data_IF_725804898134
#
_entry.id   IF_725804898134
#
_cell.length_a   1.000
_cell.length_b   1.000
_cell.length_c   1.000
_cell.angle_alpha   90.00
_cell.angle_beta   90.00
_cell.angle_gamma   90.00
#
_symmetry.space_group_name_H-M   'P 1'
#
loop_
_entity.id
_entity.type
_entity.pdbx_description
1 polymer ?
#
# COMPACT_ATOMS: atom_id res chain seq x y z
N UNK A 1 -37.50 -17.44 -30.20
CA UNK A 1 -35.89 -16.97 -31.03
C UNK A 1 -35.21 -16.17 -30.16
N UNK A 2 -36.14 -15.93 -28.56
CA UNK A 2 -35.31 -15.01 -27.68
C UNK A 2 -34.49 -16.14 -26.44
N UNK A 3 -34.60 -16.94 -26.42
CA UNK A 3 -34.49 -18.03 -25.31
C UNK A 3 -33.32 -18.63 -25.64
N UNK A 4 -32.81 -18.58 -26.41
CA UNK A 4 -31.06 -19.09 -27.31
C UNK A 4 -30.02 -18.33 -26.96
N UNK A 5 -30.19 -17.22 -26.72
CA UNK A 5 -29.12 -16.55 -26.08
C UNK A 5 -28.74 -16.09 -24.80
N UNK A 6 -29.62 -16.60 -24.03
CA UNK A 6 -29.17 -16.46 -22.59
C UNK A 6 -28.32 -18.10 -22.17
N UNK A 7 -29.01 -19.13 -22.86
CA UNK A 7 -28.10 -20.46 -22.50
C UNK A 7 -26.59 -19.93 -22.98
N UNK A 8 -26.23 -19.56 -24.46
CA UNK A 8 -25.18 -19.31 -24.53
C UNK A 8 -24.22 -18.34 -23.87
N UNK A 9 -24.55 -17.67 -22.77
CA UNK A 9 -23.77 -16.58 -22.25
C UNK A 9 -24.25 -17.12 -20.91
N UNK A 10 -25.14 -18.26 -20.25
CA UNK A 10 -24.45 -19.27 -18.99
C UNK A 10 -23.66 -20.34 -19.29
N UNK A 11 -23.76 -20.86 -20.33
CA UNK A 11 -22.54 -21.68 -21.13
C UNK A 11 -21.35 -21.48 -21.31
N UNK A 12 -20.88 -19.79 -21.69
CA UNK A 12 -19.68 -19.06 -21.53
C UNK A 12 -19.25 -18.91 -19.89
N UNK A 13 -20.24 -18.78 -19.51
CA UNK A 13 -19.39 -18.56 -17.57
C UNK A 13 -19.54 -19.83 -17.35
N UNK A 14 -19.92 -21.32 -17.28
CA UNK A 14 -19.31 -22.30 -17.21
C UNK A 14 -18.44 -22.78 -17.42
N UNK A 15 -17.87 -22.10 -18.91
CA UNK A 15 -16.35 -22.74 -19.17
C UNK A 15 -15.26 -22.00 -18.63
N UNK A 16 -15.48 -20.93 -17.81
CA UNK A 16 -14.41 -20.52 -17.00
C UNK A 16 -14.17 -20.98 -15.24
N UNK A 17 -14.59 -21.83 -15.43
CA UNK A 17 -14.78 -22.69 -14.29
C UNK A 17 -14.02 -23.27 -14.03
N UNK A 18 -13.11 -23.95 -14.37
CA UNK A 18 -11.81 -24.70 -14.28
C UNK A 18 -10.27 -24.32 -13.96
N UNK A 19 -10.39 -22.54 -14.05
CA UNK A 19 -8.68 -22.18 -13.64
C UNK A 19 -8.47 -22.19 -11.88
N UNK A 20 -8.56 -22.20 -10.82
CA UNK A 20 -7.97 -22.31 -9.97
C UNK A 20 -8.41 -21.62 -9.26
N UNK A 21 -9.28 -22.37 -8.37
CA UNK A 21 -9.39 -22.42 -6.62
C UNK A 21 -8.25 -22.77 -5.88
N UNK A 22 -7.45 -22.18 -6.47
CA UNK A 22 -5.84 -22.15 -5.24
C UNK A 22 -5.81 -20.45 -4.34
N UNK A 23 -7.30 -20.92 -3.39
CA UNK A 23 -7.61 -19.68 -2.76
C UNK A 23 -5.78 -19.52 -1.82
N UNK A 24 -4.85 -18.82 -2.18
CA UNK A 24 -4.04 -18.08 -1.47
C UNK A 24 -4.83 -16.96 -0.41
N UNK A 25 -4.75 -17.10 0.54
CA UNK A 25 -5.19 -16.12 1.57
C UNK A 25 -4.21 -15.37 1.64
N UNK A 26 -3.50 -14.90 0.52
CA UNK A 26 -2.36 -13.57 0.76
C UNK A 26 -2.92 -11.88 0.51
N UNK A 27 -4.19 -11.61 0.74
CA UNK A 27 -4.45 -10.26 -0.11
C UNK A 27 -3.67 -9.29 0.22
N UNK A 28 -2.18 -9.24 0.61
CA UNK A 28 -1.66 -7.75 0.95
C UNK A 28 -0.07 -8.09 0.50
N UNK A 29 -0.44 -7.48 -0.83
CA UNK A 29 0.78 -7.45 -2.18
C UNK A 29 2.04 -8.33 -1.72
N UNK A 30 1.15 -9.66 -1.61
CA UNK A 30 2.30 -10.75 -1.95
C UNK A 30 2.10 -11.55 -3.55
N UNK A 31 3.31 -12.25 -3.86
CA UNK A 31 3.14 -12.84 -4.88
C UNK A 31 1.90 -14.01 -4.82
N UNK A 32 1.17 -14.23 -3.90
CA UNK A 32 0.56 -15.27 -4.03
C UNK A 32 -1.05 -14.67 -3.45
N UNK A 33 -1.52 -13.56 -3.36
CA UNK A 33 -2.24 -12.93 -3.85
C UNK A 33 -3.33 -13.16 -4.94
N UNK A 34 -4.80 -12.83 -5.12
CA UNK A 34 -4.80 -12.33 -6.48
C UNK A 34 -4.36 -11.50 -7.30
N UNK A 35 -3.26 -11.22 -7.13
CA UNK A 35 -2.77 -10.13 -7.86
C UNK A 35 -1.03 -11.02 -8.23
N UNK A 36 -0.83 -11.36 -9.15
CA UNK A 36 0.40 -11.54 -9.59
C UNK A 36 0.97 -10.02 -10.49
N UNK A 37 2.13 -9.42 -9.73
CA UNK A 37 3.14 -8.55 -10.68
C UNK A 37 3.65 -9.43 -11.92
N UNK A 38 3.32 -8.26 -13.24
CA UNK A 38 4.29 -8.58 -14.01
C UNK A 38 5.89 -9.10 -13.96
N UNK A 39 6.68 -8.53 -13.04
CA UNK A 39 8.03 -9.21 -12.55
C UNK A 39 7.92 -11.23 -12.22
N UNK A 40 6.56 -11.28 -11.71
CA UNK A 40 6.36 -12.42 -10.98
C UNK A 40 6.37 -13.65 -12.12
N UNK A 41 5.65 -12.88 -13.29
CA UNK A 41 5.18 -13.52 -14.70
C UNK A 41 6.30 -14.05 -15.46
N UNK A 42 6.99 -13.02 -15.19
CA UNK A 42 8.89 -12.98 -15.73
C UNK A 42 9.32 -14.17 -15.22
N UNK A 43 9.64 -13.88 -14.11
CA UNK A 43 10.51 -14.49 -13.04
C UNK A 43 9.87 -16.19 -12.82
N UNK A 44 8.67 -16.31 -13.18
CA UNK A 44 8.09 -17.70 -13.16
C UNK A 44 8.60 -19.04 -12.09
N UNK A 45 8.54 -17.76 -10.76
CA UNK A 45 9.01 -18.43 -9.38
C UNK A 45 8.21 -19.88 -9.61
N UNK A 46 8.59 -20.83 -9.43
CA UNK A 46 8.17 -22.14 -9.02
C UNK A 46 7.67 -22.42 -7.45
N UNK A 47 6.81 -22.64 -6.63
CA UNK A 47 6.90 -23.15 -5.28
C UNK A 47 7.79 -24.85 -5.02
N UNK A 48 8.78 -24.74 -4.56
CA UNK A 48 9.01 -26.05 -4.19
C UNK A 48 8.20 -26.92 -3.60
N UNK A 49 7.22 -26.56 -1.93
CA UNK A 49 6.56 -27.10 -1.44
C UNK A 49 5.27 -25.91 -0.42
N UNK A 50 4.12 -26.64 -0.50
CA UNK A 50 3.18 -25.80 -0.27
C UNK A 50 3.12 -25.75 1.14
N UNK A 51 3.92 -26.15 2.31
CA UNK A 51 4.22 -26.22 3.44
C UNK A 51 4.91 -25.13 3.86
N UNK A 52 6.24 -24.83 3.33
CA UNK A 52 6.71 -23.99 3.62
C UNK A 52 7.45 -23.37 2.40
N UNK A 53 7.68 -21.71 2.57
CA UNK A 53 8.88 -21.58 1.27
C UNK A 53 9.55 -20.13 2.05
N UNK A 54 10.85 -20.13 1.73
CA UNK A 54 11.76 -18.55 2.60
C UNK A 54 11.97 -18.06 1.49
N UNK A 55 11.70 -16.65 1.63
CA UNK A 55 12.02 -15.34 0.93
C UNK A 55 12.56 -14.92 1.45
N UNK A 56 13.89 -14.31 0.80
CA UNK A 56 14.60 -13.80 0.90
C UNK A 56 15.12 -11.95 0.04
N UNK A 57 13.98 -11.07 0.37
CA UNK A 57 14.09 -10.00 -0.24
C UNK A 57 14.85 -8.69 -0.45
N UNK A 58 16.16 -8.55 -1.20
CA UNK A 58 16.84 -7.82 -0.94
C UNK A 58 16.91 -6.80 -2.01
N UNK A 59 17.30 -5.64 -1.91
CA UNK A 59 17.42 -4.29 -3.26
C UNK A 59 18.39 -3.21 -2.77
N UNK A 60 18.96 -2.62 -3.51
CA UNK A 60 19.80 -1.68 -3.30
C UNK A 60 19.93 -1.09 -4.56
N UNK A 61 20.71 0.41 -4.02
CA UNK A 61 20.63 1.24 -5.74
C UNK A 61 21.49 1.68 -5.04
N UNK A 62 22.92 2.47 -6.05
CA UNK A 62 23.32 3.62 -6.65
C UNK A 62 22.49 4.62 -6.71
N UNK A 63 22.40 5.78 -6.13
CA UNK A 63 21.11 7.19 -5.86
C UNK A 63 21.90 8.52 -6.76
N UNK A 64 21.41 9.18 -7.31
CA UNK A 64 22.18 10.55 -7.30
C UNK A 64 20.92 11.36 -7.26
N UNK A 65 20.88 12.54 -6.23
CA UNK A 65 19.45 13.18 -5.66
C UNK A 65 19.66 14.51 -5.71
N UNK A 66 18.59 15.15 -5.76
CA UNK A 66 18.45 16.63 -5.62
C UNK A 66 17.71 17.25 -5.29
N UNK A 67 17.62 18.17 -4.65
CA UNK A 67 16.49 18.69 -3.71
C UNK A 67 16.51 20.06 -4.02
N UNK A 68 15.96 20.91 -4.94
CA UNK A 68 15.21 22.20 -5.27
C UNK A 68 14.51 22.58 -4.43
N UNK A 69 14.83 23.61 -3.26
CA UNK A 69 13.93 24.36 -2.17
C UNK A 69 14.65 25.34 -1.93
N UNK A 70 14.89 26.42 -0.95
CA UNK A 70 15.49 27.46 -0.62
C UNK A 70 16.37 27.23 -0.11
N UNK A 71 16.90 25.81 0.24
CA UNK A 71 17.94 25.64 0.83
C UNK A 71 19.34 25.54 -0.49
N UNK A 72 18.76 25.91 -1.71
CA UNK A 72 20.04 25.52 -2.53
C UNK A 72 20.81 23.95 -2.89
N UNK A 73 19.91 23.25 -2.29
CA UNK A 73 21.27 22.07 -2.23
C UNK A 73 21.39 21.07 -3.66
N UNK A 74 22.61 21.03 -3.60
CA UNK A 74 23.36 20.45 -4.78
C UNK A 74 22.58 18.91 -4.63
N UNK A 75 22.68 18.39 -6.21
CA UNK A 75 23.03 17.01 -6.37
C UNK A 75 24.24 16.09 -5.16
N UNK A 76 23.48 15.20 -4.83
CA UNK A 76 24.20 14.42 -4.11
C UNK A 76 24.20 12.59 -4.03
N UNK A 77 25.57 11.96 -3.96
CA UNK A 77 25.43 10.91 -4.51
C UNK A 77 25.54 9.96 -3.25
N UNK A 78 24.63 8.35 -3.15
CA UNK A 78 24.99 7.73 -2.32
C UNK A 78 24.61 6.43 -2.30
N UNK A 79 24.73 5.17 -1.45
CA UNK A 79 24.58 4.11 -1.85
C UNK A 79 23.06 3.90 -1.02
N UNK A 80 22.26 3.46 -1.05
CA UNK A 80 21.04 3.11 -0.85
C UNK A 80 20.87 1.71 -0.56
N UNK A 81 20.43 0.96 1.29
CA UNK A 81 19.79 -0.44 1.23
C UNK A 81 18.44 -0.29 0.88
N UNK A 82 17.59 -0.40 -0.26
CA UNK A 82 16.44 -0.03 -0.26
C UNK A 82 15.48 -1.41 0.71
N UNK A 83 15.81 -1.94 0.76
CA UNK A 83 14.68 -3.64 0.83
C UNK A 83 16.18 -4.80 1.53
N UNK A 84 15.74 -5.22 3.05
CA UNK A 84 16.53 -6.51 3.11
C UNK A 84 15.13 -7.32 3.81
N UNK A 85 14.67 -8.16 3.61
CA UNK A 85 13.40 -8.75 4.57
C UNK A 85 13.57 -10.45 3.94
N UNK A 86 13.31 -11.00 5.07
CA UNK A 86 12.75 -12.65 5.18
C UNK A 86 11.11 -12.63 5.46
N UNK A 87 11.23 -13.67 4.67
CA UNK A 87 9.80 -13.92 4.50
C UNK A 87 9.21 -15.41 4.12
N UNK A 88 8.74 -16.46 5.51
CA UNK A 88 8.44 -17.46 5.10
C UNK A 88 7.04 -17.27 5.11
N UNK A 89 6.03 -18.05 4.38
CA UNK A 89 4.76 -18.30 4.28
C UNK A 89 4.44 -19.94 3.74
N UNK A 90 3.28 -20.82 3.88
CA UNK A 90 2.59 -21.91 3.03
C UNK A 90 1.48 -22.20 3.90
N UNK A 91 1.18 -23.20 3.27
CA UNK A 91 -0.01 -23.69 3.89
C UNK A 91 0.29 -25.49 4.23
N UNK A 92 -0.22 -25.62 5.88
CA UNK A 92 0.14 -26.53 6.59
C UNK A 92 -1.34 -27.53 6.15
N UNK A 93 -1.90 -27.37 5.47
CA UNK A 93 -2.77 -28.16 5.12
C UNK A 93 -3.60 -27.28 4.23
N UNK A 94 -4.65 -28.18 3.71
CA UNK A 94 -5.04 -27.35 2.58
C UNK A 94 -6.37 -26.10 3.28
N UNK A 95 -6.42 -26.06 4.52
CA UNK A 95 -7.75 -25.27 5.00
C UNK A 95 -6.48 -24.21 5.73
N UNK A 96 -5.31 -24.74 6.63
CA UNK A 96 -4.76 -23.57 7.11
C UNK A 96 -3.47 -23.11 6.60
N UNK A 97 -3.10 -21.97 6.43
CA UNK A 97 -2.55 -21.15 6.28
C UNK A 97 -1.41 -20.21 7.06
N UNK A 98 -0.31 -20.26 7.00
CA UNK A 98 0.68 -19.08 7.46
C UNK A 98 1.33 -18.08 6.66
N UNK A 99 1.80 -16.72 7.24
CA UNK A 99 2.97 -15.87 6.97
C UNK A 99 3.49 -14.94 7.84
N UNK A 100 4.41 -14.99 7.45
CA UNK A 100 5.64 -14.32 8.48
C UNK A 100 6.53 -13.48 7.53
N UNK A 101 6.43 -12.16 8.14
CA UNK A 101 7.12 -11.49 6.93
C UNK A 101 8.12 -10.62 7.81
N UNK A 102 9.38 -10.46 7.94
CA UNK A 102 10.48 -9.65 9.12
C UNK A 102 11.64 -8.19 8.14
N UNK A 103 11.45 -7.43 8.91
CA UNK A 103 12.61 -6.62 8.04
C UNK A 103 13.98 -6.50 8.96
N UNK A 104 14.66 -6.78 8.08
CA UNK A 104 16.00 -6.82 9.00
C UNK A 104 16.55 -5.94 9.04
N UNK A 105 16.23 -4.35 8.46
CA UNK A 105 17.16 -3.36 8.12
C UNK A 105 16.18 -2.46 9.12
N UNK A 106 15.37 -2.81 10.31
CA UNK A 106 14.82 -2.09 11.34
C UNK A 106 14.97 -2.45 12.48
N UNK A 107 14.37 -1.84 13.73
CA UNK A 107 14.64 -2.03 15.03
C UNK A 107 13.97 -3.01 15.04
N UNK A 108 14.74 -3.78 16.17
CA UNK A 108 13.45 -5.21 16.85
C UNK A 108 13.18 -4.48 18.31
N UNK A 109 13.11 -3.60 18.31
CA UNK A 109 12.32 -2.91 19.45
C UNK A 109 11.06 -2.88 19.41
N UNK A 110 10.27 -3.60 20.67
CA UNK A 110 8.90 -3.98 20.81
C UNK A 110 8.29 -2.71 20.88
N UNK A 111 6.93 -2.66 20.22
CA UNK A 111 5.34 -1.61 20.14
C UNK A 111 4.61 -2.24 21.36
N UNK A 112 3.73 -1.40 21.57
CA UNK A 112 2.76 -1.54 22.22
C UNK A 112 1.71 -2.74 22.27
N UNK A 113 2.08 -2.90 21.10
CA UNK A 113 1.29 -4.18 20.49
C UNK A 113 2.32 -5.27 20.83
N UNK A 114 3.26 -5.66 21.26
CA UNK A 114 4.44 -6.50 21.67
C UNK A 114 4.88 -6.85 20.09
N UNK A 115 4.30 -6.29 18.92
CA UNK A 115 5.77 -7.15 17.68
C UNK A 115 6.99 -5.87 17.96
N UNK A 116 7.42 -6.43 17.42
CA UNK A 116 9.42 -5.84 16.82
C UNK A 116 9.21 -5.20 15.36
N UNK A 117 8.98 -3.32 15.77
CA UNK A 117 9.04 -2.69 14.54
C UNK A 117 9.66 -3.18 13.44
N UNK A 118 10.17 -3.97 13.07
CA UNK A 118 11.07 -4.89 11.88
C UNK A 118 9.81 -5.98 11.30
N UNK A 119 8.96 -6.38 12.55
CA UNK A 119 7.97 -7.53 12.06
C UNK A 119 6.53 -6.65 11.36
N UNK A 120 6.55 -6.93 9.90
CA UNK A 120 5.16 -6.57 9.14
C UNK A 120 4.18 -7.38 9.24
N UNK A 121 4.46 -8.40 8.98
CA UNK A 121 3.47 -9.99 9.10
C UNK A 121 3.61 -10.99 10.24
N UNK A 122 3.27 -11.56 10.70
CA UNK A 122 2.76 -12.26 11.13
C UNK A 122 1.08 -12.84 11.67
N UNK A 123 1.25 -13.75 10.52
CA UNK A 123 -1.17 -14.20 10.76
C UNK A 123 -1.06 -15.59 10.23
N UNK A 124 -1.79 -16.35 10.45
CA UNK A 124 -2.46 -17.35 9.92
C UNK A 124 -3.77 -17.00 9.64
N UNK A 125 -4.22 -17.63 8.66
CA UNK A 125 -5.42 -18.33 7.54
C UNK A 125 -6.40 -19.35 8.35
N UNK A 126 -7.31 -19.59 8.36
CA UNK A 126 -8.08 -20.57 7.98
C UNK A 126 -9.07 -20.62 6.77
N UNK A 127 -9.35 -21.66 5.88
CA UNK A 127 -10.66 -21.75 4.62
C UNK A 127 -11.41 -22.86 5.35
N UNK A 128 -12.76 -22.19 5.82
CA UNK A 128 -13.73 -23.29 6.19
C UNK A 128 -13.99 -23.65 4.82
N UNK A 129 -14.52 -23.56 3.40
CA UNK A 129 -14.84 -24.30 2.96
C UNK A 129 -14.51 -22.74 1.22
N UNK A 130 -14.71 -23.34 0.06
CA UNK A 130 -14.19 -22.41 -1.14
C UNK A 130 -14.82 -20.93 -0.81
N UNK A 131 -15.72 -20.61 -0.05
CA UNK A 131 -16.08 -19.23 -0.19
C UNK A 131 -15.79 -18.48 1.25
N UNK A 132 -16.05 -19.14 2.48
CA UNK A 132 -15.54 -18.45 3.61
C UNK A 132 -14.29 -18.87 4.48
N UNK A 133 -12.98 -17.62 4.50
CA UNK A 133 -11.89 -17.95 5.16
C UNK A 133 -11.91 -16.99 6.18
N UNK A 134 -10.90 -17.14 7.07
CA UNK A 134 -10.62 -16.23 7.98
C UNK A 134 -9.21 -15.88 7.95
N UNK A 135 -8.37 -14.49 8.67
CA UNK A 135 -6.80 -14.26 8.67
C UNK A 135 -6.96 -13.47 10.31
N UNK A 136 -6.19 -13.95 11.44
CA UNK A 136 -5.92 -13.56 12.10
C UNK A 136 -4.16 -13.16 12.29
N UNK A 137 -4.12 -12.41 13.37
CA UNK A 137 -2.46 -11.91 13.56
C UNK A 137 -2.10 -10.32 13.13
N UNK A 138 -0.91 -9.98 12.94
CA UNK A 138 -0.16 -9.00 12.15
C UNK A 138 -0.33 -9.04 11.23
N UNK A 139 -0.95 -8.11 10.31
CA UNK A 139 -1.11 -8.18 8.86
C UNK A 139 -1.34 -6.27 8.56
N UNK A 140 -1.12 -6.41 6.67
CA UNK A 140 -1.65 -5.45 6.27
C UNK A 140 -3.08 -4.96 6.16
N UNK A 141 -3.23 -3.87 6.79
CA UNK A 141 -4.96 -3.42 6.41
C UNK A 141 -5.36 -3.34 4.77
N UNK A 142 -6.59 -4.01 4.84
CA UNK A 142 -7.41 -4.42 3.61
C UNK A 142 -7.53 -3.18 3.13
N UNK A 143 -7.19 -1.79 3.25
CA UNK A 143 -7.44 -0.53 2.74
C UNK A 143 -7.92 -0.64 0.54
N UNK A 144 -8.02 -1.89 0.13
CA UNK A 144 -7.45 -1.50 -1.18
C UNK A 144 -6.86 -0.68 -1.92
N UNK A 145 -7.04 -0.73 -3.01
CA UNK A 145 -6.45 -0.04 -4.16
C UNK A 145 -4.93 -0.97 -4.87
N UNK A 146 -4.31 -0.70 -5.68
CA UNK A 146 -3.11 -1.44 -5.90
C UNK A 146 -2.21 -1.47 -5.98
N UNK A 147 -1.93 0.17 -5.35
CA UNK A 147 -1.03 0.11 -4.67
C UNK A 147 -0.31 -0.27 -3.52
N UNK A 148 -1.49 -0.39 -2.80
CA UNK A 148 -1.58 -1.01 -1.40
C UNK A 148 -1.14 -2.70 -1.22
N UNK A 149 -1.69 -3.08 -2.26
CA UNK A 149 -1.67 -4.59 -2.62
C UNK A 149 -0.12 -4.85 -3.12
N UNK A 150 0.38 -4.08 -3.91
CA UNK A 150 1.85 -4.57 -4.57
C UNK A 150 2.78 -4.84 -3.65
N UNK A 151 3.81 -5.35 -3.90
CA UNK A 151 4.59 -6.30 -2.74
C UNK A 151 5.76 -5.22 -3.01
N UNK A 152 6.00 -4.24 -1.82
CA UNK A 152 7.16 -3.46 -1.62
C UNK A 152 8.40 -3.62 -2.37
N UNK A 153 8.88 -4.77 -2.70
CA UNK A 153 10.01 -4.92 -3.60
C UNK A 153 9.61 -4.77 -4.94
N UNK A 154 8.66 -3.87 -5.55
CA UNK A 154 8.32 -3.61 -6.85
C UNK A 154 8.13 -1.81 -6.93
N UNK A 155 8.03 -1.49 -5.73
CA UNK A 155 7.70 0.13 -5.67
C UNK A 155 8.81 0.62 -5.39
N UNK A 156 9.10 1.77 -6.19
CA UNK A 156 10.37 2.76 -6.29
C UNK A 156 10.03 3.91 -5.18
N UNK A 157 8.71 4.42 -5.24
CA UNK A 157 8.38 5.39 -4.36
C UNK A 157 6.84 5.27 -4.27
N UNK A 158 6.19 5.07 -3.11
CA UNK A 158 4.73 5.33 -2.93
C UNK A 158 4.06 6.94 -2.56
N UNK A 159 3.09 6.39 -2.78
CA UNK A 159 2.31 8.08 -3.00
C UNK A 159 2.24 8.22 -0.96
N UNK A 160 2.21 9.74 -1.45
CA UNK A 160 2.13 9.98 0.57
C UNK A 160 1.00 9.42 1.30
N UNK A 161 0.06 9.28 0.76
CA UNK A 161 -0.81 8.72 1.38
C UNK A 161 -0.41 7.13 2.32
N UNK A 162 0.21 6.48 1.06
CA UNK A 162 0.55 4.86 1.33
C UNK A 162 1.89 5.31 2.29
N UNK A 163 2.76 5.81 1.80
CA UNK A 163 4.14 6.42 2.67
C UNK A 163 4.02 6.64 4.02
N UNK A 164 3.32 7.28 4.04
CA UNK A 164 2.90 7.91 5.42
C UNK A 164 2.00 7.24 6.40
N UNK A 165 1.72 6.03 5.95
CA UNK A 165 0.48 5.25 7.01
C UNK A 165 1.41 4.36 7.11
N UNK A 166 1.14 3.80 8.85
CA UNK A 166 1.34 2.83 9.30
C UNK A 166 0.27 1.34 8.87
N UNK A 167 0.65 1.09 8.38
CA UNK A 167 -0.99 -0.07 7.76
C UNK A 167 -0.61 -1.87 7.92
N UNK A 168 0.03 -2.10 9.05
CA UNK A 168 0.88 -3.42 9.39
C UNK A 168 -0.17 -3.06 10.85
N UNK A 169 -1.25 -3.80 11.10
CA UNK A 169 -2.08 -3.62 12.34
C UNK A 169 -2.14 -5.31 13.21
N UNK A 170 -2.71 -5.36 14.13
CA UNK A 170 -2.78 -6.81 14.73
C UNK A 170 -4.55 -6.49 14.52
N UNK A 171 -5.05 -7.68 13.85
CA UNK A 171 -6.10 -8.32 13.83
C UNK A 171 -7.13 -8.89 13.34
N UNK A 172 -8.11 -9.14 12.72
CA UNK A 172 -8.78 -10.25 12.05
C UNK A 172 -9.57 -9.82 10.73
N UNK A 173 -9.48 -11.05 9.73
CA UNK A 173 -10.38 -10.33 8.42
C UNK A 173 -10.99 -11.79 7.90
N UNK A 174 -12.08 -11.12 8.04
CA UNK A 174 -13.16 -12.10 7.66
C UNK A 174 -13.81 -12.37 5.79
N UNK A 175 -13.66 -13.13 5.27
CA UNK A 175 -13.56 -13.01 3.42
C UNK A 175 -14.95 -13.97 2.98
N UNK A 176 -15.77 -13.33 2.47
CA UNK A 176 -16.97 -14.42 2.07
C UNK A 176 -16.92 -14.05 0.27
N UNK A 177 -16.51 -15.04 -0.38
CA UNK A 177 -16.68 -15.22 -1.70
C UNK A 177 -17.86 -16.10 -2.46
N UNK A 178 -18.93 -15.10 -2.78
CA UNK A 178 -20.23 -15.50 -2.99
C UNK A 178 -20.20 -16.21 -4.76
N UNK A 179 -18.97 -15.55 -5.16
CA UNK A 179 -18.76 -16.53 -6.80
C UNK A 179 -17.23 -16.47 -6.74
N UNK A 180 -16.06 -17.40 -7.52
CA UNK A 180 -14.48 -17.33 -7.45
C UNK A 180 -14.16 -16.15 -7.88
N UNK A 181 -14.95 -14.76 -8.62
CA UNK A 181 -14.28 -13.88 -9.39
C UNK A 181 -14.75 -12.26 -8.52
N UNK A 182 -15.53 -12.78 -7.35
CA UNK A 182 -15.51 -11.77 -6.35
C UNK A 182 -15.80 -12.00 -4.74
N UNK A 183 -14.85 -11.39 -4.28
CA UNK A 183 -15.16 -11.46 -2.86
C UNK A 183 -15.35 -10.14 -1.73
N UNK A 184 -15.48 -10.42 -0.70
CA UNK A 184 -16.44 -9.18 0.00
C UNK A 184 -15.28 -9.62 1.42
N UNK A 185 -14.53 -8.57 2.05
CA UNK A 185 -14.15 -9.23 3.50
C UNK A 185 -14.19 -7.46 4.09
N UNK A 186 -14.44 -8.01 5.43
CA UNK A 186 -14.17 -7.73 6.56
C UNK A 186 -12.89 -7.78 7.40
N UNK A 187 -12.64 -6.74 7.78
CA UNK A 187 -11.68 -6.15 8.60
C UNK A 187 -11.95 -5.61 10.07
N UNK A 188 -11.36 -6.11 10.89
CA UNK A 188 -11.52 -5.56 12.23
C UNK A 188 -9.64 -5.47 13.35
N UNK A 189 -9.39 -3.96 13.14
CA UNK A 189 -7.88 -4.48 13.65
C UNK A 189 -7.47 -3.22 14.36
N UNK A 190 -6.62 -3.36 15.50
CA UNK A 190 -6.25 -2.03 15.96
C UNK A 190 -5.96 -0.70 15.16
N UNK A 191 -6.23 0.59 15.72
CA UNK A 191 -5.78 1.67 14.65
C UNK A 191 -4.49 1.51 14.71
N UNK A 192 -3.79 1.63 15.56
CA UNK A 192 -2.33 1.78 15.77
C UNK A 192 -1.45 0.89 16.36
N UNK A 193 -0.49 0.99 16.48
CA UNK A 193 0.79 -0.30 17.14
C UNK A 193 1.34 0.49 17.97
N UNK A 194 0.83 1.92 18.30
CA UNK A 194 1.65 2.45 19.51
C UNK A 194 0.81 3.48 20.48
N UNK A 195 0.84 3.90 21.74
CA UNK A 195 -0.26 4.64 22.57
C UNK A 195 -0.10 5.91 21.87
N UNK A 196 -1.40 6.49 21.97
CA UNK A 196 -1.37 8.01 21.66
C UNK A 196 -0.28 9.19 22.02
N UNK A 197 0.00 9.16 23.22
CA UNK A 197 1.16 9.67 23.29
C UNK A 197 2.31 9.64 23.02
N UNK A 198 2.83 8.12 22.76
CA UNK A 198 3.91 7.72 21.80
C UNK A 198 3.70 8.32 19.98
N UNK A 199 2.73 8.18 19.60
CA UNK A 199 1.99 9.27 18.65
C UNK A 199 2.19 10.15 18.26
N UNK A 200 1.52 10.88 19.17
CA UNK A 200 1.74 12.50 19.31
C UNK A 200 2.02 13.50 20.05
N UNK A 201 2.78 12.66 21.01
CA UNK A 201 3.33 12.95 22.20
C UNK A 201 2.80 13.49 23.26
N UNK A 202 3.15 13.73 24.19
CA UNK A 202 2.81 13.89 25.77
C UNK A 202 1.69 14.88 26.16
N UNK A 203 0.47 15.13 26.85
CA UNK A 203 -0.24 15.99 26.52
C UNK A 203 -0.61 16.95 25.10
N UNK A 204 -0.49 16.10 23.99
CA UNK A 204 -1.04 16.48 22.42
C UNK A 204 -2.04 17.18 22.36
N UNK A 205 -2.69 18.30 21.49
CA UNK A 205 -3.58 18.69 21.51
C UNK A 205 -3.98 18.50 19.91
N UNK A 206 -5.45 19.14 19.77
CA UNK A 206 -5.80 19.06 18.06
C UNK A 206 -6.07 20.68 18.32
N UNK A 207 -6.06 21.25 16.95
CA UNK A 207 -6.60 22.54 16.98
C UNK A 207 -7.30 22.18 15.35
N UNK A 208 -8.72 22.85 15.65
CA UNK A 208 -9.59 22.60 14.50
C UNK A 208 -10.32 24.02 14.25
N UNK A 209 -11.94 24.25 13.99
CA UNK A 209 -12.17 25.40 13.92
C UNK A 209 -12.98 25.51 14.88
N UNK A 210 -12.96 24.10 16.30
CA UNK A 210 -13.30 24.75 17.78
C UNK A 210 -12.44 25.23 18.35
N UNK A 211 -11.18 25.91 17.80
CA UNK A 211 -10.20 25.71 18.76
C UNK A 211 -9.47 24.35 19.01
N UNK A 212 -8.72 25.14 20.77
CA UNK A 212 -7.27 23.83 20.84
C UNK A 212 -8.23 23.06 21.95
N UNK A 213 -7.76 21.75 21.58
CA UNK A 213 -8.67 20.33 22.65
C UNK A 213 -7.59 19.54 23.17
N UNK A 214 -7.29 19.15 23.93
CA UNK A 214 -6.33 17.81 24.50
C UNK A 214 -6.69 16.53 23.96
N UNK A 215 -5.99 15.81 23.26
CA UNK A 215 -6.28 14.57 22.94
C UNK A 215 -6.37 13.75 24.00
N UNK A 216 -7.13 12.66 24.03
CA UNK A 216 -7.52 11.65 24.94
C UNK A 216 -7.32 10.08 24.24
N UNK A 217 -7.06 9.03 25.00
CA UNK A 217 -7.04 7.97 24.14
C UNK A 217 -8.33 7.12 24.23
N UNK A 218 -8.56 6.84 23.28
CA UNK A 218 -9.58 6.63 22.77
C UNK A 218 -9.99 4.83 23.93
N UNK A 219 -11.12 4.20 24.00
CA UNK A 219 -11.28 3.30 25.19
C UNK A 219 -11.21 2.16 24.04
N UNK A 220 -11.81 2.47 22.70
CA UNK A 220 -11.42 1.42 21.12
C UNK A 220 -10.96 1.68 20.34
N UNK A 221 -9.26 1.95 20.62
CA UNK A 221 -8.60 2.42 19.24
C UNK A 221 -8.89 1.18 18.38
N UNK A 222 -10.15 0.85 17.15
CA UNK A 222 -10.04 0.25 16.20
C UNK A 222 -10.58 0.70 15.02
N UNK A 223 -9.91 -0.18 13.50
CA UNK A 223 -10.55 0.14 12.75
C UNK A 223 -11.22 -0.79 12.21
N UNK A 224 -12.07 -0.43 11.33
CA UNK A 224 -13.06 -1.01 10.15
C UNK A 224 -13.11 -1.10 9.21
N UNK A 225 -13.21 -2.01 8.16
CA UNK A 225 -12.12 -2.25 6.95
C UNK A 225 -13.29 -3.04 6.08
N UNK A 226 -14.42 -2.35 5.24
CA UNK A 226 -15.15 -3.73 4.25
C UNK A 226 -14.28 -3.10 2.99
N UNK A 227 -14.07 -4.04 2.38
CA UNK A 227 -13.35 -4.38 1.05
C UNK A 227 -14.08 -5.29 -0.05
N UNK A 228 -14.32 -5.34 -0.85
CA UNK A 228 -14.39 -5.64 -2.47
C UNK A 228 -13.59 -6.07 -3.51
N UNK A 229 -13.10 -7.21 -4.20
CA UNK A 229 -12.03 -7.22 -4.77
C UNK A 229 -12.92 -8.23 -5.73
N UNK A 230 -13.26 -7.60 -6.92
CA UNK A 230 -13.50 -8.42 -8.24
C UNK A 230 -12.72 -8.84 -9.33
N UNK A 231 -13.29 -9.60 -10.08
CA UNK A 231 -12.15 -9.98 -11.38
C UNK A 231 -13.08 -10.16 -12.50
N UNK A 232 -13.05 -9.48 -13.46
CA UNK A 232 -13.87 -9.70 -14.97
C UNK A 232 -12.73 -9.62 -16.01
N UNK A 233 -13.64 -10.74 -16.58
CA UNK A 233 -13.35 -10.65 -18.44
C UNK A 233 -11.71 -11.72 -18.07
N UNK A 234 -12.03 -12.87 -17.36
CA UNK A 234 -11.11 -13.80 -17.33
C UNK A 234 -9.73 -13.14 -16.39
N UNK A 235 -10.14 -12.57 -15.62
CA UNK A 235 -8.86 -11.30 -14.79
C UNK A 235 -7.82 -10.40 -15.83
N UNK A 236 -8.72 -9.93 -16.49
CA UNK A 236 -7.95 -9.03 -17.58
C UNK A 236 -8.59 -7.64 -17.13
N UNK A 237 -9.45 -7.39 -16.25
CA UNK A 237 -9.88 -6.42 -15.39
C UNK A 237 -10.23 -6.81 -13.92
N UNK A 238 -9.65 -6.00 -13.21
CA UNK A 238 -9.75 -6.21 -11.40
C UNK A 238 -9.81 -4.82 -10.95
N UNK A 239 -10.42 -4.56 -9.48
CA UNK A 239 -11.10 -3.81 -9.03
C UNK A 239 -10.78 -4.23 -7.51
N UNK A 240 -10.28 -3.49 -6.98
CA UNK A 240 -9.93 -3.14 -4.63
C UNK A 240 -10.53 -2.05 -4.43
N UNK A 241 -11.54 -2.23 -4.21
CA UNK A 241 -12.45 -1.19 -3.79
C UNK A 241 -12.38 -1.18 -1.77
N UNK A 242 -12.48 -0.03 -1.13
CA UNK A 242 -12.29 -0.57 -0.13
C UNK A 242 -13.24 1.05 1.03
N UNK A 243 -13.35 0.48 1.92
CA UNK A 243 -14.11 1.95 2.99
C UNK A 243 -13.77 1.44 4.36
N UNK A 244 -13.18 2.58 5.22
CA UNK A 244 -13.18 2.47 6.46
C UNK A 244 -13.26 3.34 7.38
N UNK A 245 -13.59 2.91 8.55
CA UNK A 245 -13.46 3.62 9.97
C UNK A 245 -12.51 3.30 10.56
N UNK A 246 -11.53 4.55 11.41
CA UNK A 246 -10.42 4.14 12.02
C UNK A 246 -10.95 5.50 13.14
N UNK A 247 -10.82 4.75 14.61
CA UNK A 247 -10.90 5.54 16.07
C UNK A 247 -9.09 5.74 16.45
N UNK A 248 -9.06 7.12 15.67
CA UNK A 248 -7.48 7.80 15.97
C UNK A 248 -7.36 8.15 17.65
N UNK A 249 -8.38 8.87 18.10
CA UNK A 249 -8.47 9.58 19.34
C UNK A 249 -9.94 9.24 20.02
N UNK A 250 -10.29 9.99 21.13
CA UNK A 250 -11.30 10.01 21.82
C UNK A 250 -12.33 10.85 21.01
N UNK A 251 -13.42 10.80 20.24
CA UNK A 251 -14.18 11.72 19.62
C UNK A 251 -13.44 11.56 18.06
N UNK A 252 -12.27 11.17 17.73
CA UNK A 252 -11.91 11.41 16.84
C UNK A 252 -11.46 10.62 15.59
N UNK A 253 -12.12 10.02 14.71
CA UNK A 253 -11.90 9.33 13.43
C UNK A 253 -11.53 10.05 12.22
N UNK A 254 -10.97 8.85 12.08
CA UNK A 254 -10.72 8.69 10.32
C UNK A 254 -11.73 8.11 9.58
N UNK A 255 -11.70 8.46 8.09
CA UNK A 255 -12.67 7.68 7.29
C UNK A 255 -11.75 7.85 6.04
N UNK A 256 -11.60 6.43 5.52
CA UNK A 256 -10.96 6.31 4.10
C UNK A 256 -11.34 5.92 2.89
N UNK A 257 -11.68 6.05 1.49
CA UNK A 257 -12.08 5.66 0.97
C UNK A 257 -10.92 5.49 -0.44
N UNK A 258 -11.15 3.88 -1.16
CA UNK A 258 -10.02 3.32 -1.87
C UNK A 258 -11.04 2.80 -3.11
N UNK A 259 -10.49 3.45 -4.27
CA UNK A 259 -11.36 2.92 -5.66
C UNK A 259 -10.10 2.99 -6.67
N UNK A 260 -9.55 1.28 -6.74
CA UNK A 260 -8.59 0.46 -7.93
C UNK A 260 -9.48 -0.40 -8.76
N UNK A 261 -8.85 0.35 -9.84
CA UNK A 261 -9.08 -0.48 -11.21
C UNK A 261 -7.67 -1.16 -11.89
N UNK A 262 -7.77 -2.31 -12.04
CA UNK A 262 -6.29 -2.64 -13.18
C UNK A 262 -6.98 -3.29 -14.19
N UNK A 263 -6.29 -3.02 -15.70
CA UNK A 263 -6.55 -3.75 -16.60
C UNK A 263 -5.04 -4.71 -16.61
N UNK A 264 -5.43 -5.94 -16.47
CA UNK A 264 -4.56 -7.18 -16.38
C UNK A 264 -3.97 -8.05 -17.73
N UNK A 265 -3.47 -7.60 -18.71
CA UNK A 265 -3.20 -8.10 -20.09
C UNK A 265 -1.96 -8.89 -20.30
N UNK A 266 -1.41 -9.71 -20.82
CA UNK A 266 -0.24 -10.62 -20.76
C UNK A 266 1.19 -10.04 -20.54
N UNK A 267 1.23 -8.97 -21.49
CA UNK A 267 2.42 -8.05 -21.31
C UNK A 267 1.79 -6.88 -20.86
N UNK A 268 1.19 -6.08 -20.46
CA UNK A 268 0.53 -4.69 -20.36
C UNK A 268 0.03 -4.97 -18.48
N UNK A 269 0.54 -4.40 -17.13
CA UNK A 269 -0.56 -4.30 -16.48
C UNK A 269 -0.34 -2.75 -16.20
N UNK A 270 -1.85 -1.95 -16.30
CA UNK A 270 -1.77 -0.88 -15.80
C UNK A 270 -3.25 -0.83 -14.78
N UNK A 271 -3.24 0.02 -13.43
CA UNK A 271 -3.53 0.20 -12.66
C UNK A 271 -4.11 1.93 -12.57
N UNK A 272 -5.31 2.51 -12.13
CA UNK A 272 -5.40 3.69 -11.47
C UNK A 272 -6.22 3.58 -9.80
N UNK A 273 -5.31 3.86 -8.93
CA UNK A 273 -6.11 4.19 -7.90
C UNK A 273 -6.71 5.69 -7.52
N UNK A 274 -7.64 5.90 -6.79
CA UNK A 274 -8.14 6.85 -6.19
C UNK A 274 -8.39 6.47 -4.43
N UNK A 275 -7.33 7.53 -3.63
CA UNK A 275 -7.70 7.26 -2.30
C UNK A 275 -7.92 8.85 -1.64
N UNK A 276 -9.57 8.72 -1.04
CA UNK A 276 -9.41 9.79 0.03
C UNK A 276 -9.45 9.59 1.29
N UNK A 277 -9.24 10.36 2.07
CA UNK A 277 -9.03 10.24 3.39
C UNK A 277 -9.61 11.45 4.01
N UNK A 278 -10.26 11.42 5.33
CA UNK A 278 -11.05 12.78 5.70
C UNK A 278 -10.98 12.52 7.48
N UNK A 279 -9.85 13.03 8.02
CA UNK A 279 -9.40 12.81 9.35
C UNK A 279 -9.75 13.93 10.08
N UNK A 280 -10.48 13.62 11.11
CA UNK A 280 -10.92 14.73 12.36
C UNK A 280 -9.43 14.74 12.92
N UNK A 281 -8.93 13.88 13.27
CA UNK A 281 -6.75 13.96 13.74
C UNK A 281 -6.31 13.82 12.28
N UNK A 282 -5.19 14.72 12.17
CA UNK A 282 -4.42 14.58 11.02
C UNK A 282 -3.56 13.47 11.15
N UNK A 283 -3.90 12.27 10.52
CA UNK A 283 -2.99 11.11 10.36
C UNK A 283 -1.88 10.75 9.81
N UNK A 284 -2.09 11.56 8.81
CA UNK A 284 -0.65 11.34 7.63
C UNK A 284 0.42 12.18 8.48
N UNK A 285 -0.04 13.19 9.41
CA UNK A 285 1.36 14.29 9.99
C UNK A 285 1.72 15.05 8.88
N UNK A 286 1.41 15.36 7.89
CA UNK A 286 1.85 15.61 6.88
C UNK A 286 1.24 17.40 6.78
N UNK A 287 -0.16 17.98 6.84
CA UNK A 287 -0.70 18.73 7.02
C UNK A 287 -0.13 19.88 8.68
N UNK A 288 0.14 18.78 9.40
CA UNK A 288 0.64 19.22 10.81
C UNK A 288 2.03 19.93 10.69
N UNK A 289 2.86 19.11 10.23
CA UNK A 289 4.13 19.35 9.75
C UNK A 289 4.59 20.31 9.46
N UNK A 290 3.58 20.70 8.23
CA UNK A 290 3.94 21.64 7.32
C UNK A 290 2.98 23.41 7.60
N UNK A 291 2.15 23.06 8.56
CA UNK A 291 1.70 23.88 8.90
C UNK A 291 1.50 24.85 10.21
N UNK A 292 1.86 23.63 11.17
CA UNK A 292 1.99 24.37 12.69
C UNK A 292 3.35 24.07 13.38
N UNK A 293 3.53 25.24 14.09
CA UNK A 293 4.95 25.49 14.73
C UNK A 293 5.19 24.57 16.28
N UNK A 294 3.94 24.85 16.66
CA UNK A 294 3.93 24.61 17.85
C UNK A 294 3.85 23.40 18.72
N UNK A 295 4.97 22.74 19.43
CA UNK A 295 5.30 21.13 19.70
C UNK A 295 3.92 20.55 20.49
N UNK A 296 3.57 19.51 19.96
CA UNK A 296 2.39 18.69 20.60
C UNK A 296 1.16 19.19 19.96
N UNK A 297 0.93 19.89 18.97
CA UNK A 297 -0.18 20.72 18.68
C UNK A 297 -0.71 20.09 17.33
N UNK A 298 -1.71 18.91 16.88
CA UNK A 298 -1.74 18.48 15.50
C UNK A 298 -3.13 18.61 15.10
N UNK A 299 -2.93 19.29 13.70
CA UNK A 299 -4.27 19.49 13.21
C UNK A 299 -5.35 18.72 13.02
N UNK A 300 -6.92 19.68 13.12
CA UNK A 300 -7.92 18.31 13.07
C UNK A 300 -8.26 18.72 11.47
N UNK A 301 -9.59 18.12 10.94
CA UNK A 301 -10.17 18.16 9.78
C UNK A 301 -8.91 18.58 8.34
N UNK A 302 -8.33 17.66 8.46
CA UNK A 302 -7.51 16.99 7.32
C UNK A 302 -8.00 16.30 6.44
N UNK A 303 -7.94 16.83 4.81
CA UNK A 303 -8.22 15.59 3.87
C UNK A 303 -7.68 15.50 2.84
N UNK A 304 -7.28 14.46 2.34
CA UNK A 304 -5.95 14.12 1.34
C UNK A 304 -6.50 13.74 0.63
N UNK A 305 -6.26 13.55 -0.97
CA UNK A 305 -6.56 12.99 -1.81
C UNK A 305 -5.82 12.95 -2.45
N UNK A 306 -5.44 10.79 -3.28
CA UNK A 306 -4.63 11.10 -4.41
C UNK A 306 -5.22 9.88 -5.35
N UNK A 307 -4.66 10.61 -6.44
CA UNK A 307 -5.07 9.76 -7.55
C UNK A 307 -3.57 9.37 -8.23
N UNK A 308 -3.55 7.68 -8.25
CA UNK A 308 -2.28 7.06 -8.83
C UNK A 308 -2.59 6.29 -9.99
N UNK A 309 -1.86 6.40 -10.56
CA UNK A 309 -1.32 5.38 -12.04
C UNK A 309 -0.70 4.77 -12.27
N UNK A 310 0.23 3.54 -12.10
CA UNK A 310 1.08 2.84 -12.69
C UNK A 310 0.79 1.49 -13.70
N UNK A 311 1.70 1.63 -14.72
CA UNK A 311 2.00 0.99 -15.96
C UNK A 311 3.39 0.46 -15.91
N UNK A 312 3.12 -0.75 -16.12
CA UNK A 312 4.33 -1.78 -16.30
C UNK A 312 3.90 -2.43 -17.75
N UNK A 313 4.97 -2.54 -18.96
CA UNK A 313 5.05 -2.86 -20.06
C UNK A 313 6.30 -4.18 -20.42
N UNK A 314 5.86 -5.04 -20.43
CA UNK A 314 6.85 -5.85 -20.72
C UNK A 314 7.20 -5.64 -22.13
N UNK A 315 7.98 -5.05 -22.90
CA UNK A 315 8.15 -4.55 -24.44
C UNK A 315 9.09 -5.69 -24.75
N UNK A 316 9.93 -6.56 -24.62
CA UNK A 316 10.31 -7.67 -24.64
C UNK A 316 10.59 -8.54 -23.87
N UNK A 317 11.16 -10.08 -24.10
CA UNK A 317 10.83 -11.05 -23.03
C UNK A 317 11.29 -10.73 -21.60
N UNK A 318 12.63 -9.82 -21.58
CA UNK A 318 13.83 -9.96 -20.70
C UNK A 318 14.05 -8.49 -20.35
N UNK A 319 12.43 -7.59 -20.51
CA UNK A 319 12.66 -6.00 -20.41
C UNK A 319 11.18 -5.88 -19.99
N UNK A 320 11.20 -4.80 -18.98
CA UNK A 320 10.12 -4.01 -18.86
C UNK A 320 10.51 -2.40 -18.35
N UNK A 321 9.44 -1.96 -19.04
CA UNK A 321 9.06 -0.44 -18.84
C UNK A 321 7.62 -0.39 -17.80
N UNK A 322 8.66 0.49 -16.74
CA UNK A 322 7.71 1.01 -15.64
C UNK A 322 7.08 2.55 -15.69
N UNK A 323 6.26 3.25 -15.25
CA UNK A 323 5.53 4.56 -15.57
C UNK A 323 4.77 4.35 -14.71
N UNK A 324 5.02 5.38 -13.67
CA UNK A 324 3.74 5.79 -12.30
C UNK A 324 3.61 7.39 -12.35
N UNK A 325 2.45 7.72 -12.06
CA UNK A 325 2.34 8.69 -11.74
C UNK A 325 1.19 9.09 -10.92
N UNK A 326 1.41 9.85 -9.67
CA UNK A 326 0.56 10.42 -8.88
C UNK A 326 0.32 11.90 -8.40
N UNK A 327 -1.13 12.71 -8.62
CA UNK A 327 -1.19 13.61 -8.38
C UNK A 327 -1.91 13.78 -6.79
N UNK A 328 -1.66 14.39 -5.78
CA UNK A 328 -2.32 14.63 -4.26
C UNK A 328 -2.52 15.84 -4.12
N UNK A 329 -3.40 16.29 -3.25
CA UNK A 329 -4.11 16.91 -2.48
C UNK A 329 -4.32 17.21 -1.21
N UNK A 330 -3.48 18.21 -0.53
CA UNK A 330 -4.25 18.44 1.36
C UNK A 330 -4.84 19.42 1.47
N UNK A 331 -6.23 19.40 2.31
CA UNK A 331 -6.97 20.72 2.72
C UNK A 331 -7.22 20.52 4.00
N UNK A 332 -6.86 21.30 4.80
CA UNK A 332 -7.81 21.61 6.31
C UNK A 332 -8.91 22.53 6.27
N UNK A 333 -9.49 21.81 6.51
CA UNK A 333 -11.36 22.49 6.79
C UNK A 333 -11.10 23.51 7.92
N UNK A 334 -11.89 24.56 7.19
CA UNK A 334 -11.89 25.69 7.90
C UNK A 334 -11.37 27.16 8.37
N UNK A 335 -9.93 27.11 7.71
CA UNK A 335 -8.86 27.50 7.70
C UNK A 335 -8.23 28.76 6.29
N UNK A 336 -9.23 28.32 5.27
CA UNK A 336 -9.15 28.88 3.91
C UNK A 336 -8.04 27.69 3.55
N UNK A 337 -7.43 26.68 3.77
CA UNK A 337 -6.63 25.92 3.16
C UNK A 337 -7.25 24.95 2.26
N UNK A 338 -7.68 25.23 1.34
CA UNK A 338 -8.46 24.37 0.33
C UNK A 338 -7.15 24.30 -0.49
N UNK A 339 -7.05 22.80 -0.85
CA UNK A 339 -5.92 22.08 -1.35
C UNK A 339 -4.58 23.23 -1.40
N UNK A 340 -4.20 23.30 -0.28
CA UNK A 340 -3.21 24.25 0.29
C UNK A 340 -2.22 23.50 -0.24
N UNK A 341 -1.65 22.54 -0.31
CA UNK A 341 -0.89 21.71 -0.79
C UNK A 341 -0.73 20.67 -1.74
N UNK A 342 -0.43 20.90 -3.12
CA UNK A 342 -0.32 20.36 -4.29
C UNK A 342 1.34 19.59 -4.51
N UNK A 343 0.77 18.05 -4.59
CA UNK A 343 2.42 17.16 -5.08
C UNK A 343 1.95 16.25 -6.06
N UNK A 344 3.21 16.21 -7.19
CA UNK A 344 3.00 15.66 -8.24
C UNK A 344 4.43 14.60 -8.10
N UNK A 345 3.98 13.53 -7.95
CA UNK A 345 5.10 12.47 -7.98
C UNK A 345 4.48 11.62 -9.47
N UNK A 346 6.22 11.66 -10.30
CA UNK A 346 6.45 10.81 -11.28
C UNK A 346 7.58 9.90 -11.26
N UNK A 347 7.37 8.72 -11.88
CA UNK A 347 8.54 7.84 -12.08
C UNK A 347 8.78 7.15 -13.17
N UNK A 348 9.76 6.72 -14.00
CA UNK A 348 10.30 5.77 -14.67
C UNK A 348 11.08 4.87 -14.42
N UNK A 349 11.35 3.73 -14.98
CA UNK A 349 12.44 2.58 -14.92
C UNK A 349 12.20 1.70 -16.00
N UNK A 350 13.19 1.46 -16.59
CA UNK A 350 13.66 0.53 -17.49
C UNK A 350 14.13 -0.42 -16.47
N UNK A 351 13.87 -1.57 -16.63
CA UNK A 351 14.19 -3.14 -15.76
C UNK A 351 14.64 -4.04 -17.09
N UNK A 352 15.63 -4.83 -16.60
CA UNK A 352 16.47 -5.69 -17.08
C UNK A 352 16.01 -7.27 -16.29
N UNK A 353 15.96 -8.47 -16.91
CA UNK A 353 15.57 -9.74 -16.08
C UNK A 353 16.72 -11.07 -16.58
N UNK A 354 18.04 -10.45 -15.98
CA UNK A 354 18.74 -11.45 -16.53
C UNK A 354 18.88 -13.18 -16.46
N UNK A 355 18.15 -13.50 -15.40
CA UNK A 355 18.02 -14.55 -15.33
C UNK A 355 16.36 -15.27 -15.43
N UNK A 356 16.16 -15.64 -16.15
CA UNK A 356 14.27 -16.17 -16.32
C UNK A 356 13.52 -17.15 -15.08
N UNK A 357 14.18 -17.58 -14.86
CA UNK A 357 14.40 -18.97 -13.42
C UNK A 357 14.06 -17.96 -12.53
N UNK A 358 14.47 -16.44 -12.03
CA UNK A 358 14.70 -15.91 -10.83
C UNK A 358 13.90 -14.14 -10.66
N UNK A 359 13.78 -14.27 -9.42
CA UNK A 359 13.14 -12.66 -9.89
C UNK A 359 14.20 -12.02 -9.30
N UNK A 360 15.31 -11.69 -10.20
CA UNK A 360 16.22 -10.98 -10.37
C UNK A 360 16.25 -9.91 -11.03
N UNK A 361 16.21 -8.44 -11.14
CA UNK A 361 16.21 -7.41 -11.95
C UNK A 361 17.45 -6.47 -11.75
N UNK A 362 18.02 -5.86 -12.61
CA UNK A 362 18.29 -4.33 -12.34
C UNK A 362 17.39 -3.90 -13.40
N UNK A 363 17.93 -2.68 -12.58
CA UNK A 363 17.17 -1.38 -12.94
C UNK A 363 17.66 -0.04 -13.15
N UNK A 364 17.55 0.82 -13.87
CA UNK A 364 17.84 1.97 -13.83
C UNK A 364 16.29 3.06 -14.22
N UNK A 365 16.04 3.63 -12.52
CA UNK A 365 15.04 4.58 -13.00
C UNK A 365 15.01 5.78 -12.36
N UNK A 366 14.26 6.79 -12.82
CA UNK A 366 14.00 8.30 -12.67
C UNK A 366 12.67 8.33 -11.78
N UNK A 367 12.80 9.41 -10.40
CA UNK A 367 11.66 9.39 -9.11
C UNK A 367 11.68 10.96 -9.55
N UNK A 368 11.14 11.44 -9.58
CA UNK A 368 10.39 13.34 -9.45
C UNK A 368 9.23 13.35 -8.57
N UNK A 369 9.65 14.39 -7.80
CA UNK A 369 8.06 14.91 -6.76
C UNK A 369 8.36 16.87 -7.11
N UNK A 370 7.50 17.12 -7.57
CA UNK A 370 6.83 18.74 -7.42
C UNK A 370 6.15 18.65 -6.25
N UNK A 371 6.55 19.36 -5.18
CA UNK A 371 5.46 19.83 -4.27
C UNK A 371 5.29 21.81 -4.74
N UNK A 372 3.81 22.18 -4.42
CA UNK A 372 3.36 23.27 -4.68
C UNK A 372 2.21 23.87 -3.40
N UNK A 373 2.75 24.93 -3.05
CA UNK A 373 1.95 25.82 -2.00
C UNK A 373 0.86 26.78 -2.37
N UNK A 374 0.14 26.54 -2.13
CA UNK A 374 -0.63 28.34 -2.07
C UNK A 374 -0.18 29.31 -1.15
N UNK A 375 -0.33 30.75 -1.75
CA UNK A 375 0.31 31.78 -1.45
C UNK A 375 0.02 32.13 -0.04
N UNK A 376 -1.47 31.69 0.34
CA UNK A 376 -1.40 31.70 1.97
C UNK A 376 -0.79 30.93 2.45
N UNK A 377 -0.72 30.01 2.50
CA UNK A 377 0.01 28.59 3.13
C UNK A 377 2.07 29.04 3.41
N UNK A 378 2.23 29.44 2.30
CA UNK A 378 4.06 30.43 1.79
C UNK A 378 3.67 31.69 3.07
N UNK A 379 2.76 32.38 2.70
CA UNK A 379 2.93 33.55 3.93
C UNK A 379 2.43 33.02 5.29
N UNK A 380 2.02 32.16 5.77
CA UNK A 380 1.44 31.80 6.79
C UNK A 380 2.38 31.19 7.53
N UNK A 381 3.51 30.13 7.18
CA UNK A 381 3.80 29.25 7.69
C UNK A 381 5.39 28.33 6.58
N UNK A 382 6.04 29.85 5.87
CA UNK A 382 7.19 30.29 5.06
C UNK A 382 7.17 29.00 4.43
N UNK A 383 6.17 28.39 3.85
CA UNK A 383 6.47 26.92 3.04
C UNK A 383 6.69 28.09 1.97
N UNK A 384 8.00 26.86 0.81
CA UNK A 384 8.37 27.16 -0.39
C UNK A 384 8.11 25.84 -1.39
N UNK A 385 7.65 26.25 -2.30
CA UNK A 385 7.33 24.98 -3.43
C UNK A 385 9.21 24.79 -3.33
N UNK A 386 9.12 22.81 -4.04
CA UNK A 386 10.07 22.34 -3.94
C UNK A 386 9.91 21.23 -5.31
N UNK A 387 10.69 21.03 -5.85
CA UNK A 387 11.16 19.70 -6.53
C UNK A 387 11.99 18.28 -5.67
N UNK A 388 11.86 17.56 -6.17
CA UNK A 388 13.05 16.09 -5.63
C UNK A 388 12.89 15.38 -7.20
N UNK A 389 14.77 15.55 -7.33
CA UNK A 389 14.72 14.41 -7.97
C UNK A 389 15.37 13.26 -7.75
N UNK A 390 15.30 12.37 -7.88
CA UNK A 390 16.13 10.97 -7.95
C UNK A 390 16.27 9.94 -9.22
N UNK A 391 18.04 9.86 -9.53
CA UNK A 391 18.31 9.07 -10.39
C UNK A 391 19.04 7.00 -9.42
N UNK A 392 18.32 6.33 -9.65
CA UNK A 392 18.73 5.12 -9.07
C UNK A 392 19.07 4.19 -10.07
N UNK A 393 20.41 3.54 -10.01
CA UNK A 393 20.99 2.52 -10.38
C UNK A 393 20.86 1.34 -9.57
N UNK A 394 20.52 0.36 -10.03
CA UNK A 394 20.29 -0.99 -8.82
C UNK A 394 19.57 -2.16 -8.98
N UNK A 395 19.43 -3.24 -8.17
CA UNK A 395 19.03 -4.26 -8.55
C UNK A 395 17.76 -4.57 -7.11
N UNK A 396 16.96 -5.35 -7.72
CA UNK A 396 15.99 -6.26 -6.87
C UNK A 396 16.18 -7.46 -7.10
N UNK A 397 16.24 -8.20 -5.78
CA UNK A 397 16.43 -9.53 -6.30
C UNK A 397 15.41 -10.20 -4.90
N UNK A 398 14.24 -10.94 -5.13
CA UNK A 398 13.82 -12.24 -4.61
C UNK A 398 14.33 -13.59 -4.49
N UNK A 399 15.28 -13.87 -3.62
CA UNK A 399 16.01 -14.89 -3.66
C UNK A 399 15.05 -15.88 -2.98
N UNK A 400 14.52 -17.28 -3.97
CA UNK A 400 13.11 -18.16 -2.86
C UNK A 400 15.02 -19.06 -2.29
N UNK A 401 14.88 -19.48 -1.16
CA UNK A 401 15.85 -20.08 -0.43
C UNK A 401 15.13 -21.56 -0.65
N UNK A 402 13.73 -21.90 -0.19
CA UNK A 402 13.62 -22.78 0.01
C UNK A 402 12.02 -23.01 -0.73
#
# INVERSE_FOLDING_TARGET
>A
MKTRKYFMVAALLSLAMTAHAQGNNTRNGGPDGDYESLAERVAKIEKKTDAFNVYFNYAASAQINDFSGDTGDKWGATFKNKQARLEIKGNITDKLSYRFRHRLNKSNAAKDDNFAKATDILMVGYQFNDKIGVQAGKMCQIWGGFEFDENPMYIYQYSDMVDYMDNFQVGAVVSFKPVPTQEIAVEISRTDNDRLEDIYGEGAKTLSTRGLRDLKQAKTPLTYIVNWNGSFFGDKFQTRWAWGLQTQAEGHYSRMLTLGQKLNLDKIQWYFDYMGEFDDLDRLGIATSELVTAPGVHLGKVHYNSFITKLNWQFAPQWNLMLKGCYETTTVKGGNFDKYRKSWLYAGSVEYYPVKSQDFRVFLAYIGRSCKYTEQAKALAELDNYNTNRIELGFMYRIKVF
#
